data_IF_879887423507
#
_entry.id   IF_879887423507
#
_cell.length_a   1.000
_cell.length_b   1.000
_cell.length_c   1.000
_cell.angle_alpha   90.00
_cell.angle_beta   90.00
_cell.angle_gamma   90.00
#
_symmetry.space_group_name_H-M   'P 1'
#
loop_
_entity.id
_entity.type
_entity.pdbx_description
1 polymer ?
#
# COMPACT_ATOMS: atom_id res chain seq x y z
N UNK A 1 -12.84 9.15 23.42
CA UNK A 1 -13.55 8.75 22.34
C UNK A 1 -11.93 7.74 21.85
N UNK A 2 -12.27 6.66 22.61
CA UNK A 2 -10.64 5.81 21.61
C UNK A 2 -11.04 5.50 20.78
N UNK A 3 -9.50 6.27 19.96
CA UNK A 3 -9.73 6.21 18.75
C UNK A 3 -9.48 4.66 17.71
N UNK A 4 -10.53 4.10 17.56
CA UNK A 4 -10.61 2.82 17.07
C UNK A 4 -9.91 2.36 15.90
N UNK A 5 -8.44 2.34 16.27
CA UNK A 5 -7.09 1.92 15.22
C UNK A 5 -7.25 0.49 14.57
N UNK A 6 -7.85 0.19 13.19
CA UNK A 6 -7.99 -0.65 12.31
C UNK A 6 -6.62 -1.52 12.52
N UNK A 7 -5.97 -3.01 12.99
CA UNK A 7 -4.93 -3.39 13.05
C UNK A 7 -4.29 -3.81 11.39
N UNK A 8 -2.86 -3.50 10.73
CA UNK A 8 -2.75 -3.52 9.72
C UNK A 8 -2.10 -4.33 9.66
N UNK A 9 -2.70 -5.73 8.34
CA UNK A 9 -2.44 -6.90 7.78
C UNK A 9 -1.51 -6.89 6.28
N UNK A 10 -0.49 -7.78 6.51
CA UNK A 10 0.09 -7.86 5.37
C UNK A 10 0.39 -8.83 3.98
N UNK A 11 0.21 -8.80 3.05
CA UNK A 11 0.30 -10.19 2.16
C UNK A 11 1.76 -10.02 2.22
N UNK A 12 2.47 -11.49 2.89
CA UNK A 12 4.10 -12.27 3.07
C UNK A 12 5.00 -11.62 2.29
N UNK A 13 4.41 -11.50 0.71
CA UNK A 13 5.30 -11.15 0.06
C UNK A 13 5.76 -9.16 -0.20
N UNK A 14 4.28 -8.94 0.22
CA UNK A 14 4.68 -7.30 0.60
C UNK A 14 5.47 -6.81 1.35
N UNK A 15 5.40 -7.53 2.32
CA UNK A 15 5.92 -7.04 3.89
C UNK A 15 7.42 -7.83 3.53
N UNK A 16 7.74 -9.07 2.91
CA UNK A 16 9.42 -9.04 2.39
C UNK A 16 9.87 -7.86 1.43
N UNK A 17 9.37 -7.65 0.69
CA UNK A 17 9.63 -6.24 -0.13
C UNK A 17 10.01 -4.47 0.41
N UNK A 18 9.06 -4.74 1.61
CA UNK A 18 8.61 -3.35 1.92
C UNK A 18 9.64 -3.25 2.95
N UNK A 19 10.36 -4.32 3.44
CA UNK A 19 11.58 -4.83 4.42
C UNK A 19 13.09 -4.27 3.75
N UNK A 20 12.77 -4.56 2.60
CA UNK A 20 14.12 -4.15 1.84
C UNK A 20 14.27 -2.59 1.37
N UNK A 21 13.45 -1.60 1.83
CA UNK A 21 13.30 -0.02 1.83
C UNK A 21 14.63 0.44 3.00
N UNK A 22 14.91 1.53 2.25
CA UNK A 22 15.50 2.18 3.40
C UNK A 22 14.86 2.74 4.62
N UNK A 23 15.30 2.67 5.53
CA UNK A 23 14.99 2.90 6.86
C UNK A 23 13.83 4.11 7.07
N UNK A 24 14.40 5.09 6.68
CA UNK A 24 13.23 6.16 6.25
C UNK A 24 12.00 6.26 5.80
N UNK A 25 12.57 5.54 4.40
CA UNK A 25 11.33 5.57 3.54
C UNK A 25 10.53 4.17 4.36
N UNK A 26 10.81 3.57 5.08
CA UNK A 26 9.79 2.58 5.45
C UNK A 26 8.98 3.36 6.99
N UNK A 27 9.79 4.51 7.52
CA UNK A 27 9.19 5.26 8.92
C UNK A 27 8.03 6.04 7.94
N UNK A 28 8.29 6.71 7.13
CA UNK A 28 7.46 7.58 6.58
C UNK A 28 6.02 6.55 5.89
N UNK A 29 6.10 5.39 4.93
CA UNK A 29 5.26 4.73 4.95
C UNK A 29 4.54 4.47 5.93
N UNK A 30 5.32 4.03 7.50
CA UNK A 30 4.41 3.19 8.24
C UNK A 30 3.72 4.17 9.21
N UNK A 31 4.06 5.78 8.66
CA UNK A 31 3.07 6.59 9.43
C UNK A 31 1.99 6.77 8.70
N UNK A 32 2.17 7.02 7.80
CA UNK A 32 0.98 7.18 6.35
C UNK A 32 -0.10 5.57 6.33
N UNK A 33 0.10 4.60 6.53
CA UNK A 33 -0.46 3.52 6.67
C UNK A 33 -1.09 3.60 8.50
N UNK A 34 -0.52 4.10 9.32
CA UNK A 34 -1.00 4.46 10.58
C UNK A 34 -2.07 5.39 10.80
N UNK A 35 -1.93 6.29 10.02
CA UNK A 35 -3.32 7.80 9.55
C UNK A 35 -4.08 6.79 8.82
N UNK A 36 -3.76 6.44 7.98
CA UNK A 36 -4.88 5.42 7.30
C UNK A 36 -6.01 4.24 8.47
N UNK A 37 -5.06 3.80 9.40
CA UNK A 37 -5.65 2.71 10.16
C UNK A 37 -6.94 3.32 11.34
N UNK A 38 -6.61 4.60 11.24
CA UNK A 38 -7.19 5.54 12.64
C UNK A 38 -8.23 6.49 11.39
N UNK A 39 -8.64 5.48 9.89
CA UNK A 39 -9.48 6.69 9.33
C UNK A 39 -9.03 7.77 8.59
N UNK A 40 -8.08 8.11 8.61
CA UNK A 40 -7.85 9.16 7.74
C UNK A 40 -6.66 8.96 6.61
N UNK A 41 -6.43 9.92 6.10
CA UNK A 41 -5.54 9.86 4.63
C UNK A 41 -4.41 10.67 4.74
N UNK A 42 -3.58 10.30 4.12
CA UNK A 42 -1.92 11.02 4.16
C UNK A 42 -2.16 11.37 3.03
N UNK A 43 -1.47 12.59 3.45
CA UNK A 43 -1.20 13.36 1.46
C UNK A 43 -0.65 12.65 0.44
N UNK A 44 0.42 12.22 0.84
CA UNK A 44 1.54 11.12 0.16
C UNK A 44 0.23 9.90 -0.11
N UNK A 45 -0.79 9.71 0.36
CA UNK A 45 -1.80 8.49 0.03
C UNK A 45 -2.35 8.86 -1.03
N UNK A 46 -2.56 7.91 -2.18
CA UNK A 46 -3.76 8.84 -3.53
C UNK A 46 -4.92 6.93 -3.50
N UNK A 47 -5.66 7.60 -4.16
CA UNK A 47 -6.77 6.32 -4.58
C UNK A 47 -6.54 6.12 -5.80
N UNK A 48 -6.02 4.33 -5.88
CA UNK A 48 -5.96 4.13 -7.14
C UNK A 48 -7.09 3.57 -8.15
N UNK A 49 -7.18 4.10 -9.21
CA UNK A 49 -8.68 3.87 -9.97
C UNK A 49 -7.81 2.70 -10.97
N UNK A 50 -8.82 1.79 -10.95
CA UNK A 50 -9.12 0.62 -11.98
C UNK A 50 -9.21 -0.73 -11.22
N UNK A 51 -8.46 -1.05 -9.92
CA UNK A 51 -8.00 -1.81 -9.07
C UNK A 51 -9.73 -2.50 -8.03
N UNK A 52 -10.70 -1.04 -8.32
CA UNK A 52 -11.57 -1.48 -6.92
C UNK A 52 -11.68 -0.81 -6.13
N UNK A 53 -12.92 0.00 -4.99
CA UNK A 53 -13.16 0.91 -4.23
C UNK A 53 -12.45 0.67 -3.13
N UNK A 54 -11.84 1.69 -2.50
CA UNK A 54 -11.18 1.20 -1.14
C UNK A 54 -9.77 1.08 -1.12
N UNK A 55 -8.78 1.19 -2.61
CA UNK A 55 -7.53 0.96 -2.80
C UNK A 55 -6.82 1.75 -2.91
N UNK A 56 -5.65 2.23 -2.00
CA UNK A 56 -5.17 3.42 -2.04
C UNK A 56 -3.53 2.97 -2.33
N UNK A 57 -2.70 4.21 -2.97
CA UNK A 57 -1.44 3.87 -3.23
C UNK A 57 -0.46 4.67 -2.59
N UNK A 58 0.29 4.44 -1.44
CA UNK A 58 1.28 6.00 -0.66
C UNK A 58 2.58 6.02 -2.14
N UNK A 59 2.57 7.01 -2.30
CA UNK A 59 3.82 7.24 -3.23
C UNK A 59 4.99 8.26 -3.01
N UNK A 60 5.71 7.78 -2.46
CA UNK A 60 7.15 8.46 -1.61
C UNK A 60 8.13 8.15 -2.74
N UNK A 61 8.93 9.43 -2.88
CA UNK A 61 10.00 10.01 -3.33
C UNK A 61 10.85 9.73 -1.90
N UNK A 62 12.01 9.12 -2.00
CA UNK A 62 13.23 9.39 -0.63
C UNK A 62 14.59 8.92 -1.61
N UNK A 63 15.34 10.07 -1.05
CA UNK A 63 16.87 9.59 -1.44
C UNK A 63 17.14 9.29 -2.95
N UNK A 64 16.79 9.88 -3.60
CA UNK A 64 16.59 9.87 -5.68
C UNK A 64 15.41 8.17 -6.27
N UNK A 65 15.26 7.74 -4.96
CA UNK A 65 14.42 6.12 -5.10
C UNK A 65 12.57 6.62 -5.20
N UNK A 66 11.71 6.23 -5.86
CA UNK A 66 10.60 6.32 -5.49
C UNK A 66 10.19 4.85 -5.22
N UNK A 67 9.39 4.93 -3.81
CA UNK A 67 8.46 3.75 -2.82
C UNK A 67 7.56 3.41 -3.24
N UNK A 68 6.76 2.49 -3.55
CA UNK A 68 5.45 2.11 -3.26
C UNK A 68 4.22 1.16 -2.69
N UNK A 69 3.88 1.64 -2.02
CA UNK A 69 3.22 1.30 -1.53
C UNK A 69 1.23 1.01 -1.29
N UNK A 70 0.72 -0.32 -1.32
CA UNK A 70 -0.13 0.04 -2.23
C UNK A 70 -1.45 -1.29 -0.94
N UNK A 71 -2.11 -0.58 -0.24
CA UNK A 71 -3.38 -1.13 0.65
C UNK A 71 -4.71 -0.77 0.13
N UNK A 72 -5.23 -1.35 1.01
CA UNK A 72 -6.86 -1.60 0.86
C UNK A 72 -7.13 -1.01 2.74
N UNK A 73 -8.66 -0.41 2.78
CA UNK A 73 -9.21 -0.30 3.41
C UNK A 73 -10.51 -0.36 3.75
N UNK A 74 -10.94 -1.43 2.50
CA UNK A 74 -12.36 -1.99 2.96
C UNK A 74 -12.74 -3.34 2.97
N UNK A 75 -11.83 -4.62 3.50
CA UNK A 75 -11.44 -5.85 3.85
C UNK A 75 -11.25 -5.82 4.94
N UNK A 76 -12.30 -6.92 5.15
CA UNK A 76 -12.80 -7.08 6.58
C UNK A 76 -12.50 -6.17 7.84
N UNK A 77 -12.22 -5.99 8.90
CA UNK A 77 -11.98 -5.27 9.86
C UNK A 77 -10.57 -4.54 9.88
N UNK A 78 -9.73 -5.17 9.21
CA UNK A 78 -8.44 -4.63 8.93
C UNK A 78 -7.82 -3.84 7.89
N UNK A 79 -6.71 -3.07 7.94
CA UNK A 79 -6.27 -2.45 6.61
C UNK A 79 -5.03 -3.52 5.99
N UNK A 80 -5.18 -3.82 4.54
CA UNK A 80 -4.37 -4.79 4.17
C UNK A 80 -3.90 -4.08 3.49
N UNK A 81 -2.18 -4.55 3.46
CA UNK A 81 -1.13 -3.97 3.01
C UNK A 81 -0.66 -5.16 1.29
N UNK A 82 -1.11 -4.46 0.59
CA UNK A 82 -1.04 -5.80 -1.41
C UNK A 82 0.08 -6.07 -1.40
N UNK A 83 0.32 -5.04 -1.91
CA UNK A 83 1.98 -4.62 -2.62
C UNK A 83 2.77 -3.52 -1.91
N UNK A 84 4.46 -3.79 -2.21
CA UNK A 84 5.11 -2.58 -1.73
C UNK A 84 6.05 -3.28 -3.19
N UNK A 85 6.70 -2.03 -3.57
CA UNK A 85 7.70 -1.69 -4.56
C UNK A 85 8.58 -0.60 -4.60
N UNK A 86 9.73 -0.72 -5.01
CA UNK A 86 10.96 0.58 -5.45
C UNK A 86 10.47 0.54 -7.48
N UNK A 87 9.92 1.25 -7.56
CA UNK A 87 10.11 2.12 -8.88
C UNK A 87 11.09 2.30 -9.77
N UNK A 88 12.19 1.51 -9.98
CA UNK A 88 13.41 1.24 -10.97
C UNK A 88 13.70 2.20 -12.26
N UNK A 89 12.56 2.79 -12.85
CA UNK A 89 12.83 3.54 -13.78
C UNK A 89 12.10 4.75 -13.57
N UNK A 90 12.91 5.76 -14.22
CA UNK A 90 12.52 7.61 -14.54
C UNK A 90 11.31 7.70 -15.54
N UNK A 91 11.07 6.85 -16.13
CA UNK A 91 10.66 7.26 -17.55
C UNK A 91 8.61 6.89 -16.41
N UNK A 92 8.38 8.12 -17.02
CA UNK A 92 7.01 7.84 -16.61
C UNK A 92 6.03 7.93 -15.21
N UNK A 93 4.84 8.77 -14.97
CA UNK A 93 4.32 8.83 -13.64
C UNK A 93 3.83 8.10 -12.98
N UNK A 94 3.08 7.18 -14.03
CA UNK A 94 2.36 5.78 -14.13
C UNK A 94 2.91 4.34 -13.54
N UNK A 95 2.19 4.01 -12.62
CA UNK A 95 2.49 2.83 -12.12
C UNK A 95 2.31 1.53 -12.95
N UNK A 96 3.71 0.80 -13.72
CA UNK A 96 3.66 -0.17 -14.82
C UNK A 96 2.51 -0.96 -14.72
N UNK A 97 2.10 -1.40 -15.92
CA UNK A 97 0.61 -2.25 -16.04
C UNK A 97 1.61 -3.55 -15.64
N UNK A 98 2.65 -4.48 -15.33
CA UNK A 98 2.73 -5.53 -14.32
C UNK A 98 2.29 -5.84 -13.28
N UNK A 99 2.60 -4.39 -12.57
CA UNK A 99 2.87 -4.06 -10.87
C UNK A 99 0.93 -4.09 -11.06
N UNK A 100 -0.05 -3.41 -11.61
CA UNK A 100 -1.37 -3.39 -11.41
C UNK A 100 -1.80 -4.69 -11.98
N UNK A 101 -1.44 -5.13 -12.70
CA UNK A 101 -1.92 -7.11 -12.89
C UNK A 101 -1.67 -7.67 -12.11
N UNK A 102 -0.51 -7.50 -11.13
CA UNK A 102 -0.17 -8.21 -9.93
C UNK A 102 -0.70 -8.03 -8.71
N UNK A 103 -1.09 -6.67 -8.26
CA UNK A 103 -1.87 -6.01 -7.11
C UNK A 103 -3.21 -6.71 -7.67
N UNK A 104 -3.57 -6.60 -8.87
CA UNK A 104 -5.28 -6.70 -9.09
C UNK A 104 -5.40 -8.25 -8.91
N UNK A 105 -4.53 -9.15 -8.71
CA UNK A 105 -4.27 -10.72 -8.34
C UNK A 105 -4.40 -11.02 -7.63
N UNK A 106 -3.44 -10.57 -6.47
CA UNK A 106 -3.18 -10.62 -5.07
C UNK A 106 -4.26 -9.90 -4.39
N UNK A 107 -5.04 -8.97 -5.22
CA UNK A 107 -6.50 -8.44 -4.47
C UNK A 107 -7.85 -9.42 -4.33
N UNK A 108 -7.69 -10.00 -5.56
CA UNK A 108 -8.73 -11.27 -5.66
C UNK A 108 -8.50 -12.50 -4.93
N UNK A 109 -7.15 -13.19 -5.06
CA UNK A 109 -6.81 -14.25 -4.19
C UNK A 109 -6.72 -13.78 -2.03
N UNK A 110 -6.75 -12.78 -1.99
CA UNK A 110 -6.83 -12.11 -0.67
C UNK A 110 -8.70 -12.09 -0.32
N UNK A 111 -9.23 -11.51 -0.85
CA UNK A 111 -10.73 -11.48 -0.64
C UNK A 111 -11.00 -13.20 -1.14
N UNK A 112 -10.87 -13.69 -1.55
CA UNK A 112 -11.06 -15.36 -1.56
C UNK A 112 -10.44 -16.12 -0.15
N UNK A 113 -9.66 -16.00 -0.25
CA UNK A 113 -9.18 -16.13 1.39
C UNK A 113 -9.57 -15.71 2.94
N UNK A 114 -10.65 -14.47 2.85
CA UNK A 114 -11.41 -13.67 3.48
C UNK A 114 -12.73 -14.00 3.59
N UNK A 115 -13.07 -14.48 2.50
CA UNK A 115 -14.66 -15.44 2.45
C UNK A 115 -14.82 -16.65 3.22
#
# INVERSE_FOLDING_TARGET
>A
MTRTTKPISWIRTALKEFRTFPEGARSICLAALTIAAEGGKADIAKPMHGIGSGVFEIALAFRGGAFRVVYAVQLAEDIWVIHAFQKKSTEGIKTPKREIDLITDRLKRLKEALQ
#
